data_IF_967362039839
#
_entry.id   IF_967362039839
#
_cell.length_a   1.000
_cell.length_b   1.000
_cell.length_c   1.000
_cell.angle_alpha   90.00
_cell.angle_beta   90.00
_cell.angle_gamma   90.00
#
_symmetry.space_group_name_H-M   'P 1'
#
loop_
_entity.id
_entity.type
_entity.pdbx_description
1 polymer ?
#
# COMPACT_ATOMS: atom_id res chain seq x y z
N UNK A 1 8.58 -1.70 19.65
CA UNK A 1 7.59 -0.96 18.24
C UNK A 1 6.05 -1.14 18.46
N UNK A 2 6.00 -2.62 19.27
CA UNK A 2 4.22 -2.80 19.14
C UNK A 2 3.54 -2.07 20.72
N UNK A 3 4.82 -2.55 21.70
CA UNK A 3 3.98 -0.88 22.57
C UNK A 3 4.03 0.01 22.95
N UNK A 4 4.63 1.20 21.75
CA UNK A 4 4.14 2.35 21.81
C UNK A 4 2.97 2.40 20.71
N UNK A 5 2.27 1.60 20.03
CA UNK A 5 0.94 1.64 19.55
C UNK A 5 0.15 1.37 20.06
N UNK A 6 0.28 0.43 21.47
CA UNK A 6 -1.00 -0.17 22.51
C UNK A 6 -0.75 1.26 23.56
N UNK A 7 0.38 1.64 23.68
CA UNK A 7 0.02 2.95 24.25
C UNK A 7 -0.98 4.37 23.76
N UNK A 8 -0.56 4.13 22.52
CA UNK A 8 -1.44 5.49 21.78
C UNK A 8 -2.51 4.87 21.59
N UNK A 9 -3.31 3.69 21.47
CA UNK A 9 -4.81 3.06 21.77
C UNK A 9 -5.70 3.74 22.69
N UNK A 10 -4.72 3.81 23.81
CA UNK A 10 -5.45 3.63 25.15
C UNK A 10 -6.64 5.66 25.03
N UNK A 11 -7.28 5.68 24.62
CA UNK A 11 -8.49 6.66 24.80
C UNK A 11 -8.40 7.78 26.08
N UNK A 12 -7.86 6.77 26.98
CA UNK A 12 -7.40 7.85 28.52
C UNK A 12 -5.69 8.06 28.51
N UNK A 13 -4.94 8.04 27.90
CA UNK A 13 -3.45 8.16 27.42
C UNK A 13 -3.91 9.96 27.23
N UNK A 14 -4.34 10.42 27.26
CA UNK A 14 -3.47 12.16 27.57
C UNK A 14 -2.15 12.42 27.82
N UNK A 15 -1.29 12.04 26.15
CA UNK A 15 -0.08 12.77 26.59
C UNK A 15 0.18 14.27 26.39
N UNK A 16 -0.07 14.98 27.81
CA UNK A 16 -0.16 15.86 27.42
C UNK A 16 -1.13 17.24 26.76
N UNK A 17 -2.86 16.61 27.29
CA UNK A 17 -4.39 17.79 26.64
C UNK A 17 -4.29 17.51 25.18
N UNK A 18 -2.86 16.90 24.19
CA UNK A 18 -2.97 17.26 22.81
C UNK A 18 -4.00 16.36 22.42
N UNK A 19 -4.62 16.79 21.46
CA UNK A 19 -5.78 15.85 20.73
C UNK A 19 -4.82 15.03 19.52
N UNK A 20 -4.67 13.90 19.60
CA UNK A 20 -4.42 13.00 18.57
C UNK A 20 -4.68 12.65 17.21
N UNK A 21 -4.46 13.28 16.33
CA UNK A 21 -5.39 13.58 15.10
C UNK A 21 -5.23 12.47 14.02
N UNK A 22 -5.68 11.74 13.43
CA UNK A 22 -5.75 10.42 12.24
C UNK A 22 -4.34 10.68 11.91
N UNK A 23 -4.15 12.09 10.96
CA UNK A 23 -3.12 11.99 10.48
C UNK A 23 -1.99 12.01 10.99
N UNK A 24 -1.75 12.71 12.42
CA UNK A 24 -0.73 11.82 13.41
C UNK A 24 -0.23 10.81 13.55
N UNK A 25 -1.21 9.91 13.57
CA UNK A 25 -1.12 8.63 13.76
C UNK A 25 -1.14 7.64 12.53
N UNK A 26 -1.20 8.11 11.46
CA UNK A 26 -0.94 7.81 10.15
C UNK A 26 0.11 8.03 9.90
N UNK A 27 0.82 9.24 10.49
CA UNK A 27 2.61 9.60 9.79
C UNK A 27 3.29 8.43 10.60
N UNK A 28 2.84 7.91 11.74
CA UNK A 28 3.86 7.43 12.97
C UNK A 28 3.73 6.09 12.65
N UNK A 29 2.23 5.57 11.96
CA UNK A 29 2.29 4.24 11.34
C UNK A 29 2.91 4.01 10.23
N UNK A 30 3.92 5.32 9.40
CA UNK A 30 4.63 5.17 8.23
C UNK A 30 3.16 4.60 6.92
N UNK A 31 1.93 5.37 7.01
CA UNK A 31 0.99 4.47 6.55
C UNK A 31 1.06 5.60 4.95
N UNK A 32 0.94 4.76 3.83
CA UNK A 32 1.12 5.70 2.33
C UNK A 32 -0.10 6.48 2.33
N UNK A 33 0.11 7.90 2.33
CA UNK A 33 -0.97 8.44 1.76
C UNK A 33 -1.91 8.04 0.09
N UNK A 34 -3.12 8.03 0.11
CA UNK A 34 -4.26 7.64 0.12
C UNK A 34 -4.05 7.69 -1.75
N UNK A 35 -3.54 8.95 -2.18
CA UNK A 35 -3.28 10.00 -3.18
C UNK A 35 -2.31 9.04 -4.37
N UNK A 36 -1.48 8.97 -2.87
CA UNK A 36 -0.37 7.77 -3.78
C UNK A 36 -0.94 6.66 -4.22
N UNK A 37 -1.38 6.08 -3.71
CA UNK A 37 -2.21 4.45 -3.54
C UNK A 37 -3.49 4.59 -4.80
N UNK A 38 -3.70 5.32 -4.84
CA UNK A 38 -5.16 5.81 -5.71
C UNK A 38 -4.29 6.17 -7.16
N UNK A 39 -3.13 7.10 -7.09
CA UNK A 39 -2.35 7.54 -8.63
C UNK A 39 -1.66 6.56 -8.77
N UNK A 40 -0.79 5.67 -8.16
CA UNK A 40 -0.81 3.69 -8.68
C UNK A 40 -1.83 3.32 -9.20
N UNK A 41 -2.80 3.27 -8.82
CA UNK A 41 -3.97 2.52 -9.63
C UNK A 41 -4.53 2.99 -10.87
N UNK A 42 -4.71 4.41 -10.54
CA UNK A 42 -4.94 5.06 -12.31
C UNK A 42 -3.46 5.08 -13.17
N UNK A 43 -2.43 5.33 -12.70
CA UNK A 43 -1.35 4.55 -13.37
C UNK A 43 -1.47 3.15 -14.40
N UNK A 44 -1.74 2.55 -13.15
CA UNK A 44 -2.49 0.88 -14.17
C UNK A 44 -3.38 0.87 -14.69
N UNK A 45 -4.12 2.16 -14.83
CA UNK A 45 -5.45 1.78 -15.72
C UNK A 45 -5.28 2.38 -16.93
N UNK A 46 -4.19 3.12 -17.05
CA UNK A 46 -3.89 4.10 -18.26
C UNK A 46 -3.07 3.04 -19.01
N UNK A 47 -2.54 1.70 -18.70
CA UNK A 47 -1.97 0.93 -19.51
C UNK A 47 -0.41 1.91 -19.79
N UNK A 48 -0.01 2.36 -19.53
CA UNK A 48 0.77 2.75 -19.80
C UNK A 48 2.44 2.59 -18.51
N UNK A 49 3.29 1.78 -18.93
CA UNK A 49 3.94 1.39 -18.18
C UNK A 49 5.47 2.31 -17.50
N UNK A 50 4.99 3.17 -18.19
CA UNK A 50 6.14 4.18 -17.72
C UNK A 50 5.38 5.61 -16.62
N UNK A 51 4.44 5.62 -16.76
CA UNK A 51 3.42 6.31 -15.66
C UNK A 51 3.84 5.57 -14.07
N UNK A 52 3.02 3.64 -14.10
CA UNK A 52 3.42 3.20 -13.26
C UNK A 52 4.05 3.21 -12.63
N UNK A 53 5.42 2.83 -13.82
CA UNK A 53 7.24 3.08 -12.72
C UNK A 53 7.18 4.50 -12.12
N UNK A 54 6.84 5.50 -12.98
CA UNK A 54 7.10 6.55 -12.37
C UNK A 54 6.48 6.65 -11.28
N UNK A 55 5.16 6.30 -10.55
CA UNK A 55 4.77 6.17 -9.38
C UNK A 55 5.13 5.95 -8.56
N UNK A 56 5.73 4.35 -8.87
CA UNK A 56 6.51 3.04 -7.86
C UNK A 56 8.01 4.21 -7.44
N UNK A 57 8.20 4.74 -8.27
CA UNK A 57 9.39 5.71 -7.75
C UNK A 57 9.02 7.21 -6.99
N UNK A 58 8.21 7.27 -7.03
CA UNK A 58 7.62 8.80 -5.75
C UNK A 58 7.14 7.83 -4.84
N UNK A 59 6.60 6.71 -4.66
CA UNK A 59 6.20 6.00 -3.46
C UNK A 59 7.54 5.78 -2.35
N UNK A 60 8.45 5.08 -3.23
CA UNK A 60 9.68 4.70 -2.45
C UNK A 60 10.87 6.04 -2.43
N UNK A 61 10.91 7.11 -2.73
CA UNK A 61 11.41 8.16 -3.18
C UNK A 61 11.16 8.95 -1.94
N UNK A 62 9.86 8.75 -0.84
CA UNK A 62 8.75 9.62 -0.36
C UNK A 62 9.10 9.01 0.98
N UNK A 63 10.03 7.49 0.75
CA UNK A 63 10.33 6.88 2.38
C UNK A 63 9.20 5.62 2.12
N UNK A 64 8.24 5.74 1.80
CA UNK A 64 7.11 4.35 2.05
C UNK A 64 7.82 3.24 1.24
N UNK A 65 7.09 2.19 2.22
CA UNK A 65 7.73 0.75 2.19
C UNK A 65 7.11 -0.06 1.09
N UNK A 66 7.68 -0.79 0.07
CA UNK A 66 6.94 -1.66 -0.34
C UNK A 66 5.43 -2.56 0.05
N UNK A 67 6.32 -2.82 1.60
CA UNK A 67 5.33 -3.69 2.23
C UNK A 67 3.93 -2.90 2.36
N UNK A 68 3.95 -1.84 3.42
CA UNK A 68 2.74 -1.12 3.41
C UNK A 68 1.87 -0.47 1.82
N UNK A 69 2.85 -0.25 0.87
CA UNK A 69 1.78 0.19 -0.33
C UNK A 69 1.10 -1.36 -0.72
N UNK A 70 2.01 -2.67 -0.78
CA UNK A 70 1.18 -4.12 -1.25
C UNK A 70 -0.16 -3.91 -0.26
N UNK A 71 -0.15 -3.65 1.35
CA UNK A 71 -1.04 -4.09 2.18
C UNK A 71 -2.21 -3.26 2.30
N UNK A 72 -2.09 -1.95 1.73
CA UNK A 72 -3.42 -1.02 1.81
C UNK A 72 -3.75 -1.79 0.33
N UNK A 73 -2.96 -1.76 -1.06
CA UNK A 73 -3.27 -2.43 -2.10
C UNK A 73 -4.88 -3.49 -1.94
N UNK A 74 -3.88 -4.31 -1.28
CA UNK A 74 -4.70 -5.23 -0.80
C UNK A 74 -6.14 -5.24 0.06
N UNK A 75 -6.53 -4.26 0.95
CA UNK A 75 -7.46 -3.88 1.10
C UNK A 75 -8.34 -2.94 0.84
N UNK A 76 -7.48 -2.47 -0.29
CA UNK A 76 -8.84 -1.97 -1.39
C UNK A 76 -9.20 -2.93 -2.36
N UNK A 77 -7.98 -3.71 -2.95
CA UNK A 77 -8.88 -4.54 -3.61
C UNK A 77 -9.64 -5.80 -3.07
N UNK A 78 -9.96 -6.02 -1.92
CA UNK A 78 -11.22 -6.60 -1.30
C UNK A 78 -12.10 -6.12 -1.15
N UNK A 79 -11.76 -5.10 -1.27
CA UNK A 79 -13.16 -4.03 -0.87
C UNK A 79 -13.97 -3.49 -2.24
N UNK A 80 -13.64 -3.60 -3.28
CA UNK A 80 -13.44 -3.20 -4.77
C UNK A 80 -14.57 -3.65 -5.30
N UNK A 81 -15.95 -3.45 -5.15
CA UNK A 81 -16.87 -3.94 -6.12
C UNK A 81 -17.01 -3.61 -7.30
N UNK A 82 -16.02 -2.96 -8.02
CA UNK A 82 -15.90 -3.16 -9.51
C UNK A 82 -15.18 -4.36 -9.91
N UNK A 83 -14.24 -4.86 -9.08
CA UNK A 83 -13.65 -5.78 -9.37
C UNK A 83 -14.36 -7.26 -9.51
N UNK A 84 -14.32 -7.83 -10.36
CA UNK A 84 -14.58 -9.12 -10.66
C UNK A 84 -14.18 -10.36 -9.66
N UNK A 85 -14.63 -11.58 -9.20
CA UNK A 85 -13.84 -11.74 -8.06
C UNK A 85 -12.99 -13.10 -8.80
N UNK A 86 -12.82 -13.30 -9.93
CA UNK A 86 -11.11 -14.04 -11.06
C UNK A 86 -10.58 -13.08 -11.04
N UNK A 87 -10.53 -11.65 -11.57
CA UNK A 87 -9.96 -10.58 -10.99
C UNK A 87 -8.99 -10.73 -10.19
N UNK A 88 -9.79 -10.50 -8.87
CA UNK A 88 -9.99 -10.30 -7.25
C UNK A 88 -8.95 -11.24 -7.05
N UNK A 89 -8.94 -12.48 -7.27
CA UNK A 89 -8.37 -13.69 -6.94
C UNK A 89 -6.96 -13.66 -7.58
N UNK A 90 -6.81 -13.46 -8.92
CA UNK A 90 -4.99 -13.23 -9.10
C UNK A 90 -4.24 -11.91 -8.45
N UNK A 91 -4.91 -11.25 -8.43
CA UNK A 91 -4.32 -10.14 -7.76
C UNK A 91 -4.06 -10.30 -6.36
N UNK A 92 -4.61 -10.63 -5.72
CA UNK A 92 -4.46 -11.64 -4.05
C UNK A 92 -3.23 -12.60 -4.41
N UNK A 93 -3.20 -13.47 -5.37
CA UNK A 93 -1.92 -14.10 -5.32
C UNK A 93 -0.78 -13.60 -5.60
N UNK A 94 -1.07 -12.41 -6.48
CA UNK A 94 0.29 -11.47 -6.77
C UNK A 94 1.05 -10.90 -5.18
N UNK A 95 0.09 -10.03 -4.94
CA UNK A 95 0.05 -9.36 -3.37
C UNK A 95 1.03 -10.77 -2.13
N UNK A 96 0.28 -11.65 -2.03
CA UNK A 96 0.89 -12.80 -1.83
C UNK A 96 2.47 -13.06 -1.63
N UNK A 97 2.60 -13.45 -2.91
CA UNK A 97 3.79 -13.86 -3.47
C UNK A 97 5.02 -12.92 -3.57
N UNK A 98 4.01 -11.37 -3.86
CA UNK A 98 4.94 -9.61 -3.21
C UNK A 98 5.23 -9.85 -2.02
N UNK A 99 4.65 -10.04 -1.37
CA UNK A 99 4.94 -10.02 0.38
C UNK A 99 5.61 -10.78 1.04
N UNK A 100 5.56 -12.34 0.70
CA UNK A 100 6.27 -13.23 0.66
C UNK A 100 8.03 -13.02 0.52
N UNK A 101 8.05 -12.59 -0.89
CA UNK A 101 9.63 -12.13 -1.24
C UNK A 101 9.96 -10.84 -0.81
N UNK A 102 9.37 -9.78 0.06
CA UNK A 102 9.59 -9.08 0.81
C UNK A 102 9.91 -9.64 2.14
N UNK A 103 9.51 -10.37 2.29
CA UNK A 103 9.97 -10.90 3.83
C UNK A 103 11.05 -11.62 3.64
N UNK A 104 11.10 -12.27 2.17
CA UNK A 104 13.02 -12.75 2.43
C UNK A 104 14.11 -11.78 2.00
N UNK A 105 13.45 -10.29 2.06
CA UNK A 105 14.53 -9.58 1.75
C UNK A 105 14.77 -9.23 0.10
N UNK A 106 13.41 -9.49 -0.22
CA UNK A 106 13.51 -9.01 -1.99
C UNK A 106 13.63 -7.50 -2.18
N UNK A 107 14.28 -7.10 -3.42
CA UNK A 107 14.15 -5.98 -3.74
C UNK A 107 12.85 -5.21 -3.61
N UNK A 108 12.12 -4.28 -2.83
CA UNK A 108 11.51 -3.10 -2.67
C UNK A 108 10.82 -2.82 -4.34
N UNK A 109 11.26 -1.93 -4.68
CA UNK A 109 11.26 -1.38 -6.55
C UNK A 109 10.83 -2.75 -7.22
N UNK A 110 11.51 -3.85 -7.39
CA UNK A 110 11.03 -5.20 -8.32
C UNK A 110 9.89 -5.68 -7.68
N UNK A 111 9.71 -5.79 -6.57
CA UNK A 111 8.16 -6.11 -6.09
C UNK A 111 7.05 -5.43 -6.26
N UNK A 112 7.24 -4.10 -6.49
CA UNK A 112 6.28 -2.89 -6.87
C UNK A 112 6.23 -3.07 -8.56
N UNK A 113 6.71 -3.42 -9.04
CA UNK A 113 6.75 -3.60 -10.47
C UNK A 113 5.85 -4.82 -10.88
N UNK A 114 6.38 -5.64 -10.11
CA UNK A 114 5.64 -7.05 -10.19
C UNK A 114 4.27 -6.86 -9.32
N UNK A 115 3.85 -5.89 -8.76
CA UNK A 115 2.62 -6.04 -8.04
C UNK A 115 1.67 -4.93 -9.50
N UNK A 116 2.29 -3.67 -9.59
CA UNK A 116 1.86 -2.99 -10.75
C UNK A 116 1.67 -3.29 -12.14
N UNK A 117 2.63 -4.16 -12.53
CA UNK A 117 1.91 -5.61 -13.95
C UNK A 117 0.74 -5.99 -13.58
N UNK A 118 0.70 -6.65 -12.28
CA UNK A 118 -0.47 -7.21 -11.88
C UNK A 118 -2.16 -6.32 -12.01
N UNK A 119 -1.70 -5.53 -11.66
CA UNK A 119 -2.75 -4.58 -11.62
C UNK A 119 -3.20 -3.95 -12.69
N UNK A 120 -2.00 -3.73 -13.72
CA UNK A 120 -2.38 -2.81 -15.25
C UNK A 120 -3.10 -4.20 -16.25
N UNK A 121 -2.43 -5.77 -15.68
CA UNK A 121 -3.36 -6.77 -16.56
C UNK A 121 -4.72 -7.06 -15.97
N UNK A 122 -5.06 -6.53 -14.65
CA UNK A 122 -6.48 -6.50 -14.34
C UNK A 122 -7.12 -5.80 -14.83
N UNK A 123 -6.48 -4.55 -14.62
CA UNK A 123 -7.89 -3.70 -15.44
C UNK A 123 -7.86 -3.56 -16.87
N UNK A 124 -6.55 -4.38 -17.60
CA UNK A 124 -7.16 -4.61 -19.15
C UNK A 124 -8.39 -5.45 -19.26
#
# INVERSE_FOLDING_TARGET
MLQSVCQLWNSSAQVNGAQISKEQLDDVAAVVPNEMILGLMEAAQSGRFDDLQAQIKTILLEGHSAHQTIYQLHSLTIESDSLADKRKALLLEIFALADSRLMDGADEYLQLLYVGGGLMRAFA
#
